data_IF_290633880889
#
_entry.id   IF_290633880889
#
_cell.length_a   1.000
_cell.length_b   1.000
_cell.length_c   1.000
_cell.angle_alpha   90.00
_cell.angle_beta   90.00
_cell.angle_gamma   90.00
#
_symmetry.space_group_name_H-M   'P 1'
#
loop_
_entity.id
_entity.type
_entity.pdbx_description
1 polymer ?
#
# COMPACT_ATOMS: atom_id res chain seq x y z
N UNK A 1 -11.79 13.04 -7.91
CA UNK A 1 -11.13 13.31 -6.31
C UNK A 1 -10.87 12.27 -5.72
N UNK A 2 -9.49 11.78 -5.36
CA UNK A 2 -9.47 10.56 -4.88
C UNK A 2 -10.24 10.45 -3.56
N UNK A 3 -10.93 9.28 -2.87
CA UNK A 3 -11.24 8.85 -1.63
C UNK A 3 -10.50 8.48 -1.61
N UNK A 4 -9.34 7.61 -1.57
CA UNK A 4 -8.34 7.00 -0.35
C UNK A 4 -6.68 7.53 -1.15
N UNK A 5 -5.78 8.04 -0.28
CA UNK A 5 -4.37 8.03 -1.60
C UNK A 5 -3.67 7.04 -0.59
N UNK A 6 -3.08 5.93 -1.62
CA UNK A 6 -2.34 4.82 -0.38
C UNK A 6 -0.80 5.11 -0.96
N UNK A 7 -0.02 5.52 -0.04
CA UNK A 7 1.08 5.58 0.72
C UNK A 7 1.87 4.26 0.75
N UNK A 8 2.55 4.00 -0.01
CA UNK A 8 3.51 3.29 -0.49
C UNK A 8 5.58 3.15 -0.35
N UNK A 9 5.61 3.50 0.95
CA UNK A 9 7.42 3.64 1.04
C UNK A 9 8.11 2.67 0.11
N UNK A 10 9.10 2.81 -0.56
CA UNK A 10 9.87 1.71 -1.51
C UNK A 10 11.18 1.98 -1.26
N UNK A 11 11.52 1.31 -0.59
CA UNK A 11 13.46 0.68 -0.93
C UNK A 11 14.14 -0.64 -0.75
N UNK A 12 14.55 -0.43 -2.61
CA UNK A 12 15.45 -2.17 -2.61
C UNK A 12 14.70 -3.01 -2.47
N UNK A 13 13.18 -3.11 -2.94
CA UNK A 13 12.37 -4.10 -2.96
C UNK A 13 12.00 -4.51 -4.75
N UNK A 14 12.82 -4.17 -5.43
CA UNK A 14 12.04 -4.85 -6.83
C UNK A 14 11.70 -6.04 -6.99
N UNK A 15 11.45 -7.26 -6.18
CA UNK A 15 11.53 -8.74 -6.17
C UNK A 15 9.94 -8.60 -6.10
N UNK A 16 9.59 -7.39 -5.21
CA UNK A 16 8.18 -7.50 -4.67
C UNK A 16 7.17 -6.58 -5.50
N UNK A 17 7.73 -5.74 -5.70
CA UNK A 17 6.98 -3.92 -6.02
C UNK A 17 5.98 -4.41 -7.09
N UNK A 18 6.33 -5.34 -7.99
CA UNK A 18 5.51 -5.54 -9.36
C UNK A 18 3.98 -6.09 -8.38
N UNK A 19 3.78 -7.20 -8.07
CA UNK A 19 3.23 -7.89 -7.25
C UNK A 19 2.13 -6.65 -5.94
N UNK A 20 2.73 -5.83 -5.59
CA UNK A 20 2.32 -4.74 -4.66
C UNK A 20 1.05 -4.00 -5.79
N UNK A 21 2.49 -3.21 -6.96
CA UNK A 21 1.42 -2.35 -7.55
C UNK A 21 0.28 -2.69 -8.49
N UNK A 22 0.32 -4.22 -8.93
CA UNK A 22 -0.33 -4.98 -9.88
C UNK A 22 -1.58 -5.52 -8.94
N UNK A 23 -1.71 -5.19 -7.57
CA UNK A 23 -2.51 -5.44 -6.28
C UNK A 23 -3.30 -3.97 -6.45
N UNK A 24 -2.67 -2.73 -6.15
CA UNK A 24 -3.38 -1.41 -6.15
C UNK A 24 -3.58 -0.79 -7.42
N UNK A 25 -3.64 -1.30 -8.82
CA UNK A 25 -3.97 -0.80 -9.60
C UNK A 25 -5.05 -1.43 -9.99
N UNK A 26 -5.36 -2.92 -9.67
CA UNK A 26 -6.52 -3.84 -9.69
C UNK A 26 -7.69 -3.66 -8.92
N UNK A 27 -7.43 -2.86 -8.29
CA UNK A 27 -8.45 -2.55 -6.89
C UNK A 27 -9.73 -2.17 -7.90
N UNK A 28 -11.20 -2.49 -7.30
CA UNK A 28 -12.39 -1.91 -7.88
C UNK A 28 -12.92 -0.87 -7.19
N UNK A 29 -12.40 -0.12 -6.57
CA UNK A 29 -12.74 1.19 -6.37
C UNK A 29 -11.71 1.87 -7.30
N UNK A 30 -12.42 2.83 -8.30
CA UNK A 30 -11.35 3.70 -9.37
C UNK A 30 -10.61 4.87 -8.75
N UNK A 31 -11.55 5.94 -7.51
CA UNK A 31 -11.25 7.11 -6.56
C UNK A 31 -10.05 6.85 -5.85
N UNK A 32 -9.10 5.93 -6.38
CA UNK A 32 -7.77 6.33 -5.86
C UNK A 32 -6.64 6.70 -6.06
N UNK A 33 -5.91 7.63 -5.43
CA UNK A 33 -4.47 7.58 -5.63
C UNK A 33 -3.41 6.83 -5.29
N UNK A 34 -2.34 6.58 -5.69
CA UNK A 34 -1.08 5.80 -5.21
C UNK A 34 -0.02 6.21 -5.52
N UNK A 35 0.67 6.83 -4.38
CA UNK A 35 1.88 7.54 -3.52
C UNK A 35 3.36 6.50 -3.27
N UNK A 36 4.24 6.19 -3.89
CA UNK A 36 4.84 5.59 -3.91
C UNK A 36 6.30 6.31 -3.87
N UNK A 37 6.96 6.45 -2.53
CA UNK A 37 8.47 6.72 -2.19
C UNK A 37 9.18 6.09 -2.64
N UNK A 38 9.88 6.48 -3.43
CA UNK A 38 11.15 6.06 -3.46
C UNK A 38 12.64 6.12 -2.58
N UNK A 39 12.89 5.69 -1.53
CA UNK A 39 13.33 6.02 -0.30
C UNK A 39 14.77 5.84 -0.91
N UNK A 40 15.42 6.46 -2.30
CA UNK A 40 17.23 6.47 -2.84
C UNK A 40 17.66 4.71 -3.18
N UNK A 41 16.26 3.77 -3.68
CA UNK A 41 16.54 2.46 -4.03
C UNK A 41 17.79 2.50 -4.98
N UNK A 42 18.54 1.51 -4.81
CA UNK A 42 19.60 1.28 -5.62
C UNK A 42 19.24 0.25 -6.78
N UNK A 43 18.14 -0.86 -6.79
CA UNK A 43 17.89 -1.99 -7.03
C UNK A 43 17.26 -1.38 -8.80
N UNK A 44 16.37 -2.59 -9.00
CA UNK A 44 15.38 -1.73 -10.33
C UNK A 44 14.59 -1.10 -9.58
N UNK A 45 13.98 -1.26 -8.17
CA UNK A 45 12.50 -0.74 -7.73
C UNK A 45 12.02 0.97 -8.48
N UNK A 46 13.05 1.60 -8.33
CA UNK A 46 12.77 3.35 -9.18
C UNK A 46 12.56 3.04 -10.78
N UNK A 47 13.25 2.16 -11.74
CA UNK A 47 12.98 1.89 -12.79
C UNK A 47 11.30 1.55 -12.72
N UNK A 48 10.97 0.45 -12.19
CA UNK A 48 9.87 -0.21 -12.05
C UNK A 48 8.79 1.23 -12.10
N UNK A 49 8.60 1.83 -10.75
CA UNK A 49 8.08 2.73 -10.20
C UNK A 49 7.79 3.53 -11.76
N UNK A 50 8.88 4.07 -12.41
CA UNK A 50 8.66 5.02 -13.19
C UNK A 50 7.81 4.12 -14.77
N UNK A 51 8.00 2.98 -14.91
CA UNK A 51 7.59 2.21 -15.77
C UNK A 51 6.23 2.43 -15.72
N UNK A 52 5.53 1.75 -14.11
CA UNK A 52 3.81 1.73 -14.02
C UNK A 52 3.53 3.19 -13.58
N UNK A 53 4.33 4.42 -13.46
CA UNK A 53 3.37 5.91 -13.15
C UNK A 53 3.22 6.56 -14.96
N UNK A 54 3.90 5.51 -16.04
CA UNK A 54 4.00 6.25 -17.07
C UNK A 54 2.33 5.64 -18.17
N UNK A 55 2.22 4.61 -17.20
CA UNK A 55 0.79 3.99 -17.57
C UNK A 55 -0.18 4.10 -17.26
N UNK A 56 -0.39 4.66 -15.89
CA UNK A 56 -1.66 4.75 -14.90
C UNK A 56 -1.81 6.47 -14.19
N UNK A 57 -2.55 7.05 -14.52
CA UNK A 57 -2.37 8.42 -13.94
C UNK A 57 -3.02 8.63 -12.65
N UNK A 58 -3.17 7.67 -12.18
CA UNK A 58 -3.73 7.71 -11.16
C UNK A 58 -2.50 7.17 -9.94
N UNK A 59 -1.29 6.95 -10.51
CA UNK A 59 0.33 6.69 -9.66
C UNK A 59 1.24 8.20 -9.55
N UNK A 60 1.74 8.42 -8.64
CA UNK A 60 2.54 9.36 -8.58
C UNK A 60 3.88 8.62 -8.13
N UNK A 61 4.66 8.73 -8.33
CA UNK A 61 5.99 8.61 -7.77
C UNK A 61 7.03 9.75 -6.90
N UNK A 62 7.95 9.64 -6.22
CA UNK A 62 8.44 10.71 -5.56
C UNK A 62 9.79 10.29 -5.21
N UNK A 63 10.90 10.66 -5.77
CA UNK A 63 12.23 9.89 -5.67
C UNK A 63 12.97 10.73 -4.74
N UNK A 64 13.76 10.55 -3.77
CA UNK A 64 14.44 10.95 -2.29
C UNK A 64 15.74 11.03 -3.06
N UNK A 65 16.22 12.00 -2.85
CA UNK A 65 17.92 12.10 -3.09
C UNK A 65 18.54 11.02 -2.41
N UNK A 66 18.39 11.05 -0.61
CA UNK A 66 18.86 10.24 0.10
C UNK A 66 18.19 9.23 0.74
N UNK A 67 18.43 8.14 1.05
CA UNK A 67 17.66 7.46 2.63
C UNK A 67 16.82 8.04 3.47
N UNK A 68 16.06 8.23 3.61
CA UNK A 68 15.12 9.05 4.73
C UNK A 68 14.92 8.22 5.41
N UNK A 69 14.48 6.71 5.61
CA UNK A 69 13.95 5.73 6.35
C UNK A 69 12.32 5.77 5.64
N UNK A 70 11.74 4.69 6.65
CA UNK A 70 10.04 4.40 6.11
C UNK A 70 9.17 5.68 6.62
N UNK A 71 9.24 5.62 7.88
CA UNK A 71 8.83 6.92 8.50
C UNK A 71 8.52 7.95 7.77
N UNK A 72 9.57 8.54 7.55
CA UNK A 72 9.71 10.32 6.84
C UNK A 72 9.26 9.57 5.30
N UNK A 73 9.15 8.81 4.52
CA UNK A 73 8.91 8.47 3.75
C UNK A 73 7.00 8.56 3.27
N UNK A 74 6.72 8.16 4.46
CA UNK A 74 5.11 7.87 4.83
C UNK A 74 4.70 9.45 4.99
N UNK A 75 5.75 10.50 6.15
CA UNK A 75 4.87 11.60 6.40
C UNK A 75 5.19 12.79 4.80
N UNK A 76 6.20 11.88 4.14
CA UNK A 76 6.11 12.47 2.92
C UNK A 76 5.18 12.35 1.48
N UNK A 77 4.93 11.55 2.05
CA UNK A 77 3.36 10.77 1.21
C UNK A 77 1.67 11.43 1.45
N UNK A 78 2.05 11.36 2.78
CA UNK A 78 0.96 12.25 3.59
C UNK A 78 0.89 13.78 3.05
N UNK A 79 1.90 14.23 3.34
CA UNK A 79 1.71 15.42 2.62
C UNK A 79 1.61 16.06 1.26
N UNK A 80 2.00 14.98 0.09
CA UNK A 80 1.44 14.53 -1.06
C UNK A 80 0.35 14.03 -1.45
N UNK A 81 -0.77 13.68 -0.49
CA UNK A 81 -1.98 13.28 -0.62
C UNK A 81 -3.10 14.39 -1.03
N UNK A 82 -3.90 13.98 -1.57
CA UNK A 82 -5.13 14.24 -1.79
C UNK A 82 -6.32 13.76 -1.49
N UNK A 83 -6.67 12.61 -0.97
CA UNK A 83 -7.65 11.84 -1.24
C UNK A 83 -8.63 12.24 0.63
N UNK A 84 -9.38 11.85 0.96
CA UNK A 84 -10.30 12.13 2.17
C UNK A 84 -9.36 11.46 3.17
N UNK A 85 -9.49 10.12 2.76
CA UNK A 85 -8.23 8.76 3.98
C UNK A 85 -7.19 8.67 3.52
N UNK A 86 -6.11 8.34 4.06
CA UNK A 86 -4.76 7.76 3.73
C UNK A 86 -5.03 6.39 4.03
N UNK A 87 -4.06 5.47 3.81
CA UNK A 87 -3.80 4.27 3.61
C UNK A 87 -2.28 3.79 3.29
N UNK A 88 -1.39 3.15 4.28
CA UNK A 88 -0.34 2.60 3.92
C UNK A 88 -0.47 1.32 3.85
N UNK A 89 0.27 1.00 3.01
CA UNK A 89 0.55 -0.61 2.16
C UNK A 89 2.34 -0.45 1.95
N UNK A 90 2.43 -1.61 2.62
CA UNK A 90 4.40 -2.06 2.19
C UNK A 90 4.44 -2.54 0.87
N UNK A 91 5.51 -2.44 1.09
CA UNK A 91 6.00 -1.96 -1.06
C UNK A 91 6.38 -3.62 -1.23
N UNK A 92 6.39 -4.73 0.05
CA UNK A 92 6.42 -6.12 -0.14
C UNK A 92 5.40 -6.83 0.36
N UNK A 93 4.16 -6.15 0.44
CA UNK A 93 2.94 -7.13 0.69
C UNK A 93 1.66 -6.37 -0.64
N UNK A 94 0.70 -6.38 -0.70
CA UNK A 94 -0.36 -6.85 -1.42
C UNK A 94 -1.79 -6.34 -1.16
N UNK A 95 -2.99 -5.83 -1.97
CA UNK A 95 -4.38 -6.04 -1.32
C UNK A 95 -5.28 -7.37 -1.99
N UNK A 96 -6.06 -7.35 -1.50
CA UNK A 96 -6.97 -7.87 -2.25
C UNK A 96 -8.23 -7.08 -3.08
N UNK A 97 -8.29 -7.41 -4.03
CA UNK A 97 -9.19 -6.38 -4.93
C UNK A 97 -10.24 -5.72 -4.75
N UNK A 98 -11.13 -6.17 -3.44
CA UNK A 98 -12.24 -5.23 -3.40
C UNK A 98 -11.66 -4.88 -1.80
N UNK A 99 -10.92 -4.81 -1.16
CA UNK A 99 -10.33 -4.23 -0.14
C UNK A 99 -10.51 -2.35 0.08
N UNK A 100 -10.27 -1.33 -1.21
CA UNK A 100 -10.58 -0.56 -0.69
C UNK A 100 -11.79 0.46 -1.28
N UNK A 101 -12.57 -0.85 -1.64
CA UNK A 101 -13.94 -0.79 -1.32
C UNK A 101 -14.70 -1.19 -0.62
N UNK A 102 -14.24 -2.00 -0.15
CA UNK A 102 -14.86 -2.49 1.16
C UNK A 102 -14.66 -1.68 2.43
N UNK A 103 -13.27 -1.18 2.52
CA UNK A 103 -12.78 0.11 3.80
C UNK A 103 -13.66 1.26 3.70
N UNK A 104 -13.70 1.98 2.16
CA UNK A 104 -14.17 3.03 2.20
C UNK A 104 -16.14 2.84 2.31
N UNK A 105 -16.75 1.69 2.15
CA UNK A 105 -18.06 1.26 2.72
C UNK A 105 -18.08 1.19 4.15
N UNK A 106 -17.15 0.81 4.92
CA UNK A 106 -16.96 0.79 6.21
C UNK A 106 -16.90 1.84 6.59
N UNK A 107 -15.83 2.85 6.44
CA UNK A 107 -15.58 4.08 6.97
C UNK A 107 -16.85 4.80 6.80
N UNK A 108 -17.72 5.03 5.77
CA UNK A 108 -18.98 5.58 5.20
C UNK A 108 -20.12 5.31 6.13
N UNK A 109 -19.98 3.58 6.64
CA UNK A 109 -21.39 3.40 7.05
C UNK A 109 -21.25 3.43 8.91
N UNK A 110 -19.50 3.42 9.09
CA UNK A 110 -19.50 3.87 10.68
C UNK A 110 -17.87 4.69 10.53
N UNK A 111 -18.28 6.43 10.52
CA UNK A 111 -17.74 7.07 10.51
C UNK A 111 -16.43 7.51 11.75
N UNK A 112 -15.58 7.23 11.52
CA UNK A 112 -13.84 7.17 12.53
C UNK A 112 -12.69 7.60 11.96
N UNK A 113 -12.35 8.34 12.77
CA UNK A 113 -10.65 8.73 12.46
C UNK A 113 -9.53 7.72 11.98
N UNK A 114 -9.88 6.53 12.83
CA UNK A 114 -8.48 6.13 12.29
C UNK A 114 -9.62 4.32 12.20
N UNK A 115 -9.05 3.94 11.08
CA UNK A 115 -9.86 2.48 10.62
C UNK A 115 -8.77 1.56 10.43
N UNK A 116 -8.65 0.56 11.68
CA UNK A 116 -7.72 -0.64 11.71
C UNK A 116 -8.40 -1.92 10.96
N UNK A 117 -7.58 -2.88 10.08
CA UNK A 117 -7.73 -3.71 9.68
C UNK A 117 -6.84 -4.75 9.64
N UNK A 118 -7.56 -6.61 9.12
CA UNK A 118 -6.08 -7.38 9.73
C UNK A 118 -5.51 -7.86 8.41
N UNK A 119 -4.47 -8.13 8.46
CA UNK A 119 -3.42 -8.85 7.38
C UNK A 119 -3.33 -10.15 7.87
N UNK A 120 -3.71 -11.02 6.36
CA UNK A 120 -3.48 -12.33 5.73
C UNK A 120 -2.08 -12.73 5.35
N UNK A 121 -1.58 -13.27 6.31
CA UNK A 121 -0.13 -14.08 6.23
C UNK A 121 -0.02 -14.99 5.20
N UNK A 122 0.07 -14.81 3.84
CA UNK A 122 0.03 -15.75 2.53
C UNK A 122 1.65 -16.23 3.14
N UNK A 123 1.55 -17.34 4.11
CA UNK A 123 3.21 -18.00 4.28
C UNK A 123 3.22 -19.02 3.57
N UNK A 124 4.39 -19.69 2.39
CA UNK A 124 4.62 -20.42 1.53
C UNK A 124 4.55 -21.78 3.19
N UNK A 125 4.82 -22.98 2.76
CA UNK A 125 4.06 -24.31 3.08
C UNK A 125 4.55 -24.50 4.30
N UNK A 126 5.77 -23.98 4.80
CA UNK A 126 6.57 -24.15 6.09
C UNK A 126 6.07 -23.03 7.49
N UNK A 127 4.68 -22.26 7.75
CA UNK A 127 4.36 -21.72 8.32
C UNK A 127 3.97 -22.61 9.33
N UNK A 128 3.96 -22.62 10.85
CA UNK A 128 3.74 -23.49 11.58
C UNK A 128 2.56 -22.97 12.19
N UNK A 129 1.62 -24.37 12.43
CA UNK A 129 -0.18 -24.22 12.60
C UNK A 129 0.02 -23.04 13.83
N UNK A 130 0.84 -22.67 15.12
CA UNK A 130 0.66 -21.85 16.05
C UNK A 130 0.47 -20.26 15.42
N UNK A 131 1.21 -20.14 14.19
CA UNK A 131 1.26 -18.98 13.86
C UNK A 131 -0.18 -18.71 12.71
N UNK A 132 -0.66 -19.51 12.24
CA UNK A 132 -1.79 -19.31 11.55
C UNK A 132 -3.13 -19.28 12.55
N UNK A 133 -3.08 -20.19 13.79
CA UNK A 133 -3.91 -19.96 14.76
C UNK A 133 -3.37 -18.46 15.33
N UNK A 134 -2.36 -17.75 15.85
CA UNK A 134 -2.46 -16.36 16.36
C UNK A 134 -3.10 -15.75 15.23
N UNK A 135 -2.98 -15.51 14.37
CA UNK A 135 -3.44 -14.70 12.72
C UNK A 135 -4.62 -15.25 12.98
N UNK A 136 -5.44 -15.62 13.07
CA UNK A 136 -6.91 -16.22 12.79
C UNK A 136 -7.47 -16.07 14.69
N UNK A 137 -6.87 -15.58 15.53
CA UNK A 137 -7.25 -15.32 16.29
C UNK A 137 -7.08 -13.98 17.09
N UNK A 138 -7.01 -12.80 15.96
CA UNK A 138 -6.54 -11.56 15.96
C UNK A 138 -8.11 -11.15 15.22
N UNK A 139 -8.26 -11.48 14.25
CA UNK A 139 -9.44 -11.43 13.08
C UNK A 139 -10.78 -11.39 13.58
N UNK A 140 -11.17 -12.59 14.61
CA UNK A 140 -12.44 -12.49 15.10
C UNK A 140 -12.84 -11.28 16.16
N UNK A 141 -14.13 -10.26 16.33
CA UNK A 141 -14.44 -9.84 17.18
C UNK A 141 -14.70 -9.74 18.42
#
# INVERSE_FOLDING_TARGET
MAKISIIIPVYNVEKYLQQCIDSLLSQTLSDIEIICIDDASQDASGKILNDYAARDDRMKVIHADENMGTLRARIKGITDAAGQYVMFVDSDDYLEVSACEELLKLLTEHPVDVLHFGTVLHANENVSDDLKNWVTNFITP
#
